data_IF_747498148362
#
_entry.id   IF_747498148362
#
_cell.length_a   1.000
_cell.length_b   1.000
_cell.length_c   1.000
_cell.angle_alpha   90.00
_cell.angle_beta   90.00
_cell.angle_gamma   90.00
#
_symmetry.space_group_name_H-M   'P 1'
#
loop_
_entity.id
_entity.type
_entity.pdbx_description
1 polymer ?
#
# COMPACT_ATOMS: atom_id res chain seq x y z
N UNK A 1 -7.68 -4.26 10.89
CA UNK A 1 -6.68 -3.00 11.80
C UNK A 1 -7.92 -1.46 12.24
N UNK A 2 -7.71 -1.03 13.25
CA UNK A 2 -9.07 -0.24 13.79
C UNK A 2 -8.12 1.65 13.76
N UNK A 3 -8.91 2.10 12.80
CA UNK A 3 -8.85 3.47 12.71
C UNK A 3 -9.07 4.89 13.22
N UNK A 4 -9.82 4.24 14.37
CA UNK A 4 -10.52 5.11 15.46
C UNK A 4 -11.37 6.07 14.67
N UNK A 5 -11.66 6.87 15.42
CA UNK A 5 -13.00 8.39 15.02
C UNK A 5 -11.88 9.32 14.36
N UNK A 6 -10.89 9.36 14.55
CA UNK A 6 -10.22 10.63 13.37
C UNK A 6 -9.56 9.68 12.41
N UNK A 7 -9.63 8.59 12.17
CA UNK A 7 -9.07 7.91 10.61
C UNK A 7 -7.79 8.38 10.03
N UNK A 8 -7.72 7.78 9.14
CA UNK A 8 -6.20 7.90 8.53
C UNK A 8 -6.26 9.42 7.46
N UNK A 9 -4.99 9.60 7.65
CA UNK A 9 -4.63 11.13 6.68
C UNK A 9 -3.83 10.56 5.77
N UNK A 10 -3.24 9.27 5.60
CA UNK A 10 -2.22 9.40 4.74
C UNK A 10 -1.33 7.81 4.97
N UNK A 11 -1.06 7.01 3.93
CA UNK A 11 -0.41 5.54 4.07
C UNK A 11 1.57 5.85 3.69
N UNK A 12 1.76 4.83 4.42
CA UNK A 12 3.47 4.49 3.81
C UNK A 12 3.81 3.43 3.84
N UNK A 13 4.10 2.66 2.90
CA UNK A 13 5.01 1.47 3.01
C UNK A 13 6.24 1.83 2.31
N UNK A 14 6.98 0.71 2.84
CA UNK A 14 8.75 0.02 2.31
C UNK A 14 8.50 -0.35 1.35
N UNK A 15 9.21 -0.63 0.31
CA UNK A 15 8.57 -1.46 -1.08
C UNK A 15 9.79 -1.12 -1.51
N UNK A 16 9.83 -2.27 -3.04
CA UNK A 16 10.79 -1.97 -4.19
C UNK A 16 10.59 -3.12 -5.28
N UNK A 17 10.88 -3.33 -6.09
CA UNK A 17 11.18 -3.84 -7.30
C UNK A 17 12.24 -3.85 -7.91
N UNK A 18 13.13 -5.39 -8.71
CA UNK A 18 14.50 -4.93 -9.11
C UNK A 18 13.95 -4.71 -10.27
N UNK A 19 13.26 -5.12 -11.41
CA UNK A 19 12.95 -4.81 -13.03
C UNK A 19 11.64 -4.90 -13.20
N UNK A 20 10.62 -4.98 -12.73
CA UNK A 20 9.20 -4.74 -13.21
C UNK A 20 8.52 -3.19 -13.34
N UNK A 21 8.51 -2.66 -14.31
CA UNK A 21 7.47 -1.56 -14.24
C UNK A 21 6.57 -1.47 -14.41
N UNK A 22 6.18 -0.02 -14.00
CA UNK A 22 4.35 -0.16 -13.82
C UNK A 22 3.50 -0.78 -12.59
N UNK A 23 4.36 -0.65 -11.39
CA UNK A 23 3.73 -1.58 -10.39
C UNK A 23 2.94 -0.93 -9.69
N UNK A 24 1.94 -1.45 -8.98
CA UNK A 24 1.32 -1.15 -7.67
C UNK A 24 0.72 -1.97 -6.77
N UNK A 25 0.27 -0.79 -5.53
CA UNK A 25 -0.35 -1.91 -4.54
C UNK A 25 -1.45 -1.43 -4.02
N UNK A 26 -2.60 -1.89 -4.49
CA UNK A 26 -3.67 -1.21 -4.06
C UNK A 26 -4.44 -1.42 -2.02
N UNK A 27 -4.47 -0.29 -1.69
CA UNK A 27 -4.89 -0.99 -0.31
C UNK A 27 -6.49 -0.45 0.31
N UNK A 28 -6.79 -2.01 0.26
CA UNK A 28 -8.18 -2.20 0.39
C UNK A 28 -9.03 -2.51 1.24
N UNK A 29 -10.11 -2.43 1.74
CA UNK A 29 -10.82 -2.56 3.01
C UNK A 29 -12.10 -3.88 3.06
N UNK A 30 -12.04 -4.32 4.04
CA UNK A 30 -12.96 -5.66 3.90
C UNK A 30 -12.87 -6.85 3.29
N UNK A 31 -12.16 -6.66 2.10
CA UNK A 31 -12.40 -8.13 0.99
C UNK A 31 -11.30 -7.68 -0.29
N UNK A 32 -11.11 -8.55 -0.86
CA UNK A 32 -10.13 -8.60 -1.89
C UNK A 32 -10.70 -7.44 -3.01
N UNK A 33 -12.22 -7.41 -3.11
CA UNK A 33 -12.76 -6.87 -4.48
C UNK A 33 -13.32 -4.98 -3.70
N UNK A 34 -12.94 -5.19 -2.42
CA UNK A 34 -13.60 -4.18 -1.65
C UNK A 34 -12.79 -2.33 -2.41
N UNK A 35 -13.50 -1.41 -1.73
CA UNK A 35 -13.00 -0.04 -1.65
C UNK A 35 -11.47 -0.07 -2.10
N UNK A 36 -10.99 1.00 -2.74
CA UNK A 36 -9.53 1.47 -2.63
C UNK A 36 -9.06 2.50 -1.89
N UNK A 37 -8.70 2.44 -1.13
CA UNK A 37 -8.74 3.35 -0.15
C UNK A 37 -7.10 4.35 -0.23
N UNK A 38 -6.28 3.88 -0.71
CA UNK A 38 -4.75 4.02 -1.08
C UNK A 38 -4.23 3.54 -2.46
N UNK A 39 -3.65 4.26 -3.62
CA UNK A 39 -3.19 3.34 -4.32
C UNK A 39 -1.48 3.73 -4.43
N UNK A 40 -0.50 2.47 -3.75
CA UNK A 40 0.87 3.14 -4.03
C UNK A 40 1.50 2.92 -4.77
N UNK A 41 2.37 3.71 -5.81
CA UNK A 41 3.47 2.82 -6.86
C UNK A 41 4.55 2.93 -6.20
N UNK A 42 4.78 1.60 -6.47
CA UNK A 42 6.25 0.78 -6.74
C UNK A 42 7.16 1.19 -7.77
N UNK A 43 8.43 1.59 -6.76
CA UNK A 43 9.41 2.53 -7.56
C UNK A 43 10.39 1.30 -7.86
N UNK A 44 10.85 1.09 -8.78
CA UNK A 44 12.40 0.04 -9.13
C UNK A 44 13.25 0.52 -8.40
N UNK A 45 13.62 -0.43 -7.41
CA UNK A 45 14.98 0.27 -6.29
C UNK A 45 16.14 -0.71 -6.80
N UNK A 46 16.04 -1.58 -8.13
CA UNK A 46 16.93 -2.60 -8.55
C UNK A 46 17.60 -3.33 -7.69
N UNK A 47 16.99 -4.15 -6.45
CA UNK A 47 17.32 -5.01 -5.87
C UNK A 47 16.53 -5.56 -4.83
N UNK A 48 16.75 -6.98 -4.42
CA UNK A 48 16.01 -7.67 -3.19
C UNK A 48 16.28 -6.91 -1.81
N UNK A 49 17.71 -6.35 -2.02
CA UNK A 49 17.98 -5.60 -0.73
C UNK A 49 17.83 -4.02 -0.74
N UNK A 50 16.98 -3.59 -1.56
CA UNK A 50 17.17 -1.83 -2.02
C UNK A 50 15.64 -2.16 -2.02
N UNK A 51 15.03 -0.91 -1.26
CA UNK A 51 13.79 -0.31 -0.44
C UNK A 51 13.70 1.24 -0.91
N UNK A 52 12.60 1.45 -0.44
CA UNK A 52 12.26 2.93 -0.23
C UNK A 52 11.02 2.87 0.45
N UNK A 53 10.91 3.70 0.82
CA UNK A 53 10.04 4.30 1.64
C UNK A 53 8.64 5.39 1.01
N UNK A 54 7.73 5.22 0.60
CA UNK A 54 7.09 5.62 -0.41
C UNK A 54 5.12 5.96 0.42
N UNK A 55 5.28 7.12 -0.07
CA UNK A 55 3.28 7.98 1.09
C UNK A 55 2.51 7.50 -0.08
N UNK A 56 1.67 7.58 -0.05
CA UNK A 56 0.10 7.32 -0.23
C UNK A 56 -0.84 8.42 -0.13
N UNK A 57 -1.70 8.93 -0.47
CA UNK A 57 -2.42 10.13 -0.10
C UNK A 57 -3.92 8.46 0.39
N UNK A 58 -4.79 8.42 1.31
CA UNK A 58 -5.73 8.19 1.69
C UNK A 58 -7.29 8.56 0.88
N UNK A 59 -7.44 8.45 0.03
CA UNK A 59 -9.00 9.21 -0.72
C UNK A 59 -9.91 9.66 -0.08
N UNK A 60 -10.33 8.23 1.12
CA UNK A 60 -11.45 8.40 1.99
C UNK A 60 -11.05 8.33 3.66
N UNK A 61 -12.23 8.49 4.01
CA UNK A 61 -12.07 8.98 5.37
C UNK A 61 -12.03 7.54 5.81
N UNK A 62 -11.68 6.83 6.17
CA UNK A 62 -11.74 5.29 6.77
C UNK A 62 -11.68 5.57 8.71
N UNK A 63 -12.77 4.99 9.43
CA UNK A 63 -12.80 4.93 10.62
C UNK A 63 -13.33 3.27 11.02
N UNK A 64 -12.78 3.31 12.32
CA UNK A 64 -13.57 2.51 13.09
C UNK A 64 -12.33 1.02 12.37
N UNK A 65 -13.18 -0.54 12.64
CA UNK A 65 -12.35 -1.44 12.58
C UNK A 65 -12.47 -2.41 11.02
N UNK A 66 -11.85 -1.86 10.31
CA UNK A 66 -11.77 -3.16 9.19
C UNK A 66 -10.39 -3.53 8.93
N UNK A 67 -10.77 -4.77 8.26
CA UNK A 67 -10.02 -5.75 7.61
C UNK A 67 -9.18 -5.25 5.98
N UNK A 68 -7.90 -5.25 6.37
CA UNK A 68 -7.05 -4.76 5.18
C UNK A 68 -6.16 -5.67 4.31
N UNK A 69 -6.57 -5.27 2.92
CA UNK A 69 -6.11 -6.40 2.01
C UNK A 69 -4.99 -5.29 0.85
N UNK A 70 -3.93 -6.05 0.83
CA UNK A 70 -2.99 -5.27 0.12
C UNK A 70 -3.16 -6.12 -1.40
N UNK A 71 -3.25 -5.42 -2.65
CA UNK A 71 -3.44 -6.16 -3.69
C UNK A 71 -2.22 -5.52 -4.77
N UNK A 72 -1.69 -6.36 -4.75
CA UNK A 72 -0.20 -6.00 -6.02
C UNK A 72 -0.60 -6.48 -7.36
N UNK A 73 -0.38 -5.07 -8.39
CA UNK A 73 -1.00 -5.22 -9.61
C UNK A 73 0.74 -5.30 -10.55
N UNK A 74 1.06 -5.89 -11.77
CA UNK A 74 1.84 -5.82 -11.97
C UNK A 74 1.83 -6.72 -13.20
N UNK A 75 2.93 -6.48 -14.30
CA UNK A 75 2.87 -8.18 -15.59
C UNK A 75 3.53 -8.69 -15.45
N UNK A 76 4.61 -8.87 -14.54
CA UNK A 76 5.35 -9.86 -14.13
C UNK A 76 4.89 -11.38 -13.61
N UNK A 77 4.79 -12.36 -13.79
CA UNK A 77 3.95 -13.66 -13.41
C UNK A 77 4.21 -14.23 -11.94
N UNK A 78 5.26 -13.42 -11.20
CA UNK A 78 6.17 -14.17 -10.05
C UNK A 78 6.84 -12.83 -9.29
N UNK A 79 7.29 -12.51 -8.13
CA UNK A 79 8.40 -12.05 -8.13
C UNK A 79 8.28 -10.12 -8.21
N UNK A 80 6.60 -10.13 -8.20
CA UNK A 80 6.23 -8.80 -8.41
C UNK A 80 6.68 -7.49 -8.39
N UNK A 81 7.04 -7.62 -6.53
CA UNK A 81 7.76 -6.54 -6.04
C UNK A 81 7.90 -7.10 -4.86
N UNK A 82 8.81 -6.44 -3.93
CA UNK A 82 9.11 -6.57 -2.39
C UNK A 82 8.58 -5.83 -1.23
N UNK A 83 7.62 -6.27 -0.33
CA UNK A 83 7.08 -5.64 0.94
C UNK A 83 7.50 -5.94 1.96
N UNK A 84 7.66 -5.04 2.87
CA UNK A 84 8.58 -5.18 3.86
C UNK A 84 7.69 -4.96 5.53
N UNK A 85 7.56 -3.15 5.18
CA UNK A 85 6.55 -3.02 6.86
C UNK A 85 5.18 -1.67 5.61
N UNK A 86 4.37 -1.25 6.77
CA UNK A 86 3.27 0.30 6.38
C UNK A 86 3.10 0.38 7.27
N UNK A 87 2.46 1.68 7.62
CA UNK A 87 1.98 2.43 8.58
C UNK A 87 0.67 3.42 7.97
N UNK A 88 -0.24 3.64 8.77
CA UNK A 88 -1.18 4.38 8.68
C UNK A 88 -0.56 6.20 9.40
N UNK A 89 -1.04 7.02 9.09
CA UNK A 89 -0.62 8.41 9.83
C UNK A 89 -2.10 9.00 9.89
N UNK A 90 -2.43 9.01 11.26
CA UNK A 90 -3.81 9.40 12.03
C UNK A 90 -3.88 10.96 10.69
N UNK A 91 -5.45 11.56 11.14
CA UNK A 91 -5.58 12.21 10.80
C UNK A 91 -5.42 13.29 12.36
N UNK A 92 -5.26 14.55 12.16
CA UNK A 92 -5.03 15.14 13.22
C UNK A 92 -6.56 15.62 13.66
#
# INVERSE_FOLDING_TARGET
>A
MDFGKKGAAGFTARVGTTHNSDVTMDVRLDRLTGPVIATVKVPLTGGDDRWETVKAEVKEKTTGVHDLYFIFNGKAAKDVMFFDYWTFLENN
#
